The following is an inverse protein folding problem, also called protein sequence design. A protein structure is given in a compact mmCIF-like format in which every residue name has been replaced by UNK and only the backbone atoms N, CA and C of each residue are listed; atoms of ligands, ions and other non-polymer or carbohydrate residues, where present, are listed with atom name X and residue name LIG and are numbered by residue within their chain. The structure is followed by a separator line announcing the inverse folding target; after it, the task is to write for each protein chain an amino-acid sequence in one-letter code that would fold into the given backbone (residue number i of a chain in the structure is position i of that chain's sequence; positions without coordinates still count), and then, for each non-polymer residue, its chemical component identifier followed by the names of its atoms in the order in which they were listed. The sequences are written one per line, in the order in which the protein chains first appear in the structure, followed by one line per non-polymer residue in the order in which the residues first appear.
data_IF_351998827346
#
_entry.id   IF_351998827346
#
_cell.length_a   1.000
_cell.length_b   1.000
_cell.length_c   1.000
_cell.angle_alpha   90.00
_cell.angle_beta   90.00
_cell.angle_gamma   90.00
#
_symmetry.space_group_name_H-M   'P 1'
#
loop_
_entity.id
_entity.type
_entity.pdbx_description
1 polymer ?
#
# COMPACT_ATOMS: atom_id res chain seq x y z
N UNK A 1 5.12 20.21 -27.88
CA UNK A 1 4.70 20.03 -26.39
C UNK A 1 3.83 19.85 -26.56
N UNK A 2 3.47 17.88 -26.21
CA UNK A 2 2.31 17.02 -26.83
C UNK A 2 1.54 17.31 -25.64
N UNK A 3 0.46 17.97 -25.63
CA UNK A 3 -0.74 17.46 -24.52
C UNK A 3 -1.18 16.43 -23.94
N UNK A 4 -1.24 16.55 -23.05
CA UNK A 4 -1.95 15.65 -21.45
C UNK A 4 -3.37 15.12 -22.29
N UNK A 5 -3.36 13.88 -22.55
CA UNK A 5 -5.09 13.17 -22.78
C UNK A 5 -5.62 14.27 -21.91
N UNK A 6 -6.82 14.85 -21.67
CA UNK A 6 -7.84 14.52 -20.67
C UNK A 6 -8.61 13.77 -20.13
N UNK A 7 -9.31 13.83 -19.14
CA UNK A 7 -10.12 12.96 -18.59
C UNK A 7 -11.40 12.50 -19.32
N UNK A 8 -12.06 11.50 -19.18
CA UNK A 8 -12.93 11.55 -19.70
C UNK A 8 -14.29 12.10 -18.50
N UNK A 9 -15.29 12.82 -18.98
CA UNK A 9 -16.16 14.00 -18.59
C UNK A 9 -17.16 12.82 -17.62
N UNK A 10 -17.71 11.47 -18.19
CA UNK A 10 -18.51 10.89 -17.82
C UNK A 10 -17.62 9.81 -16.86
N UNK A 11 -16.27 10.06 -16.43
CA UNK A 11 -16.05 9.67 -15.66
C UNK A 11 -15.89 10.56 -14.15
N UNK A 12 -15.25 12.20 -14.36
CA UNK A 12 -15.62 13.02 -13.58
C UNK A 12 -17.21 13.23 -12.81
N UNK A 13 -18.34 12.71 -13.58
CA UNK A 13 -19.33 12.94 -12.89
C UNK A 13 -19.80 11.69 -12.37
N UNK A 14 -19.79 10.48 -12.99
CA UNK A 14 -19.71 8.98 -12.04
C UNK A 14 -19.19 9.14 -10.65
N UNK A 15 -17.69 9.77 -10.24
CA UNK A 15 -17.11 9.85 -9.04
C UNK A 15 -17.84 11.12 -8.53
N UNK A 16 -18.09 12.20 -9.07
CA UNK A 16 -19.34 13.39 -8.19
C UNK A 16 -20.34 12.57 -7.70
N UNK A 17 -21.02 11.83 -8.28
CA UNK A 17 -22.70 11.06 -7.61
C UNK A 17 -22.14 10.25 -6.67
N UNK A 18 -21.18 9.22 -6.58
CA UNK A 18 -20.58 8.37 -5.82
C UNK A 18 -20.10 9.27 -4.48
N UNK A 19 -19.87 10.15 -4.21
CA UNK A 19 -19.40 11.08 -3.20
C UNK A 19 -20.42 11.08 -2.11
N UNK A 20 -20.50 9.44 -1.32
CA UNK A 20 -21.44 9.76 -0.39
C UNK A 20 -20.36 8.24 1.01
N UNK A 21 -20.19 8.53 1.98
CA UNK A 21 -20.29 7.80 3.44
C UNK A 21 -20.93 6.64 3.36
N UNK A 22 -21.59 6.08 2.55
CA UNK A 22 -22.58 4.94 2.32
C UNK A 22 -21.85 4.34 2.16
N UNK A 23 -21.57 2.90 2.40
CA UNK A 23 -20.53 2.06 2.57
C UNK A 23 -20.60 1.15 0.92
N UNK A 24 -21.73 1.10 0.48
CA UNK A 24 -22.07 0.26 -0.61
C UNK A 24 -21.73 1.62 -1.78
N UNK A 25 -21.24 2.89 -1.94
CA UNK A 25 -20.87 3.51 -2.43
C UNK A 25 -19.35 4.08 -2.08
N UNK A 26 -19.13 4.02 -0.96
CA UNK A 26 -17.19 3.64 -0.95
C UNK A 26 -17.11 3.07 -1.82
N UNK A 27 -17.61 1.47 -2.22
CA UNK A 27 -17.06 0.47 -2.59
C UNK A 27 -17.27 0.61 -4.15
N UNK A 28 -18.31 0.91 -4.82
CA UNK A 28 -18.19 1.52 -6.03
C UNK A 28 -17.56 2.62 -6.76
N UNK A 29 -16.98 3.85 -5.98
CA UNK A 29 -16.04 4.89 -5.98
C UNK A 29 -15.24 4.19 -6.33
N UNK A 30 -14.17 3.49 -5.44
CA UNK A 30 -13.08 2.80 -4.86
C UNK A 30 -12.80 1.58 -6.56
N UNK A 31 -13.97 1.12 -6.96
CA UNK A 31 -13.27 -0.09 -7.87
C UNK A 31 -13.91 1.05 -9.56
N UNK A 32 -14.49 2.00 -9.42
CA UNK A 32 -14.55 3.05 -10.69
C UNK A 32 -12.84 3.49 -10.62
N UNK A 33 -12.40 4.01 -9.36
CA UNK A 33 -10.78 4.71 -9.22
C UNK A 33 -10.01 3.37 -9.89
N UNK A 34 -10.41 2.64 -9.09
CA UNK A 34 -9.04 1.27 -9.43
C UNK A 34 -9.01 0.54 -11.06
N UNK A 35 -10.08 0.60 -11.98
CA UNK A 35 -10.32 1.01 -13.21
C UNK A 35 -9.68 1.82 -14.07
N UNK A 36 -10.36 3.27 -13.45
CA UNK A 36 -9.84 4.20 -14.56
C UNK A 36 -8.42 4.25 -14.57
N UNK A 37 -7.79 4.06 -13.40
CA UNK A 37 -6.01 4.06 -13.00
C UNK A 37 -5.66 3.00 -13.85
N UNK A 38 -6.11 1.80 -13.96
CA UNK A 38 -6.00 0.39 -14.61
C UNK A 38 -5.47 0.38 -16.21
N UNK A 39 -7.32 1.43 -16.34
CA UNK A 39 -7.04 1.75 -18.13
C UNK A 39 -6.30 3.08 -18.41
N UNK A 40 -6.84 4.19 -17.83
CA UNK A 40 -5.26 4.92 -18.62
C UNK A 40 -4.11 5.09 -17.92
N UNK A 41 -3.63 4.91 -16.79
CA UNK A 41 -2.68 4.43 -16.28
C UNK A 41 -1.34 4.16 -17.69
N UNK A 42 -1.38 3.28 -17.96
CA UNK A 42 -0.36 3.28 -18.58
C UNK A 42 -0.07 4.22 -20.25
N UNK A 43 -1.78 4.64 -21.01
CA UNK A 43 -1.52 5.97 -21.18
C UNK A 43 -0.53 7.18 -21.10
N UNK A 44 -0.69 7.61 -19.87
CA UNK A 44 -0.49 8.70 -19.05
C UNK A 44 1.16 8.30 -18.55
N UNK A 45 1.32 7.19 -18.65
CA UNK A 45 3.23 7.22 -17.96
C UNK A 45 4.17 7.25 -19.30
N UNK A 46 3.37 6.64 -20.48
CA UNK A 46 4.34 7.00 -21.57
C UNK A 46 4.47 8.88 -21.83
N UNK A 47 3.39 9.55 -21.07
CA UNK A 47 3.70 10.82 -21.40
C UNK A 47 5.42 11.70 -20.56
N UNK A 48 6.38 12.10 -22.07
CA UNK A 48 7.48 12.88 -21.15
C UNK A 48 7.33 13.31 -19.67
N UNK A 49 6.34 14.44 -19.42
CA UNK A 49 6.09 15.02 -18.76
C UNK A 49 5.76 14.42 -16.46
N UNK A 50 5.67 12.71 -17.17
CA UNK A 50 4.84 11.99 -16.43
C UNK A 50 5.87 10.50 -15.92
N UNK A 51 5.95 10.11 -17.18
CA UNK A 51 7.32 8.97 -17.03
C UNK A 51 7.18 7.93 -16.56
N UNK A 52 6.25 7.85 -15.71
CA UNK A 52 5.60 6.56 -14.72
C UNK A 52 4.29 5.83 -14.23
N UNK A 53 4.09 4.74 -14.39
CA UNK A 53 2.67 4.60 -13.78
C UNK A 53 2.20 5.08 -12.34
N UNK A 54 3.25 5.42 -11.35
CA UNK A 54 2.81 5.73 -9.79
C UNK A 54 2.63 7.28 -10.64
N UNK A 55 3.11 8.21 -10.71
CA UNK A 55 2.93 9.38 -11.67
C UNK A 55 1.77 9.74 -11.99
N UNK A 56 1.45 8.51 -13.20
CA UNK A 56 -0.11 8.51 -13.23
C UNK A 56 -1.41 8.44 -12.81
N UNK A 57 -0.87 7.59 -11.93
CA UNK A 57 -2.01 7.41 -10.93
C UNK A 57 -1.88 8.45 -9.97
N UNK A 58 -0.88 9.39 -9.63
CA UNK A 58 -1.29 10.47 -8.75
C UNK A 58 -2.02 12.16 -9.87
N UNK A 59 -1.53 11.96 -11.10
CA UNK A 59 -2.00 12.56 -11.77
C UNK A 59 -3.26 12.63 -11.80
N UNK A 60 -3.75 11.39 -12.45
CA UNK A 60 -5.34 11.14 -12.58
C UNK A 60 -6.17 11.25 -11.19
N UNK A 61 -5.47 11.28 -9.97
CA UNK A 61 -6.78 11.07 -8.94
C UNK A 61 -6.74 12.68 -8.36
N UNK A 62 -5.33 13.23 -9.03
CA UNK A 62 -5.44 14.34 -9.31
C UNK A 62 -5.58 15.67 -9.17
N UNK A 63 -6.37 14.80 -10.94
CA UNK A 63 -7.18 15.45 -11.67
C UNK A 63 -8.79 15.58 -11.36
N UNK A 64 -9.02 14.24 -10.97
CA UNK A 64 -10.13 14.04 -10.54
C UNK A 64 -10.67 14.49 -9.29
N UNK A 65 -9.80 14.53 -8.48
CA UNK A 65 -9.49 16.01 -7.07
C UNK A 65 -10.34 17.40 -7.55
N UNK A 66 -9.56 17.72 -8.50
CA UNK A 66 -9.93 18.95 -9.19
C UNK A 66 -10.83 19.69 -9.52
N UNK A 67 -11.35 18.40 -10.01
CA UNK A 67 -12.65 18.60 -10.96
C UNK A 67 -14.04 18.30 -10.22
N UNK A 68 -13.49 17.58 -9.24
CA UNK A 68 -14.92 16.84 -8.13
C UNK A 68 -14.86 17.68 -7.08
N UNK A 69 -14.08 18.02 -6.52
CA UNK A 69 -13.45 19.18 -5.24
C UNK A 69 -13.37 18.07 -4.00
N UNK A 70 -13.53 16.71 -4.61
CA UNK A 70 -13.22 15.71 -3.38
C UNK A 70 -11.69 15.68 -3.03
N UNK A 71 -11.69 15.65 -2.06
CA UNK A 71 -9.98 15.58 -1.43
C UNK A 71 -9.60 14.34 -1.85
N UNK A 72 -8.58 14.33 -2.34
CA UNK A 72 -7.11 13.67 -3.30
C UNK A 72 -7.04 12.90 -2.09
N UNK A 73 -6.50 12.44 -0.83
CA UNK A 73 -6.61 11.56 -0.18
C UNK A 73 -7.82 10.81 0.46
N UNK A 74 -8.66 11.06 0.06
CA UNK A 74 -10.16 10.36 -0.02
C UNK A 74 -10.65 9.40 -1.16
N UNK A 75 -9.87 10.21 -2.55
CA UNK A 75 -10.32 8.96 -3.68
C UNK A 75 -8.81 8.05 -3.69
N UNK A 76 -7.83 8.27 -3.01
CA UNK A 76 -6.57 7.70 -3.21
C UNK A 76 -6.88 6.44 -2.02
N UNK A 77 -7.53 6.65 -0.66
CA UNK A 77 -7.95 5.76 0.08
C UNK A 77 -8.85 4.57 -0.65
N UNK A 78 -10.10 5.44 -0.90
CA UNK A 78 -11.02 4.19 -1.69
C UNK A 78 -10.31 3.90 -2.99
N UNK A 79 -9.52 3.84 -3.75
CA UNK A 79 -8.89 3.33 -4.73
C UNK A 79 -7.72 2.41 -4.31
N UNK A 80 -7.21 2.84 -3.32
CA UNK A 80 -6.09 1.99 -2.85
C UNK A 80 -6.66 0.51 -1.57
N UNK A 81 -7.62 0.74 -1.11
CA UNK A 81 -8.76 -0.65 -0.46
C UNK A 81 -9.22 -1.28 -1.26
N UNK A 82 -10.26 -0.55 -2.49
CA UNK A 82 -10.24 -1.39 -3.58
C UNK A 82 -9.35 -2.68 -4.49
N UNK A 83 -7.86 -1.66 -4.77
CA UNK A 83 -7.24 -2.24 -5.61
C UNK A 83 -6.84 -3.50 -4.44
N UNK A 84 -6.51 -3.15 -3.17
CA UNK A 84 -5.65 -4.40 -2.69
C UNK A 84 -7.42 -5.47 -2.17
N UNK A 85 -8.03 -4.90 -2.10
CA UNK A 85 -9.44 -6.00 -1.78
C UNK A 85 -10.72 -6.13 -3.15
N UNK A 86 -10.12 -6.48 -4.43
CA UNK A 86 -11.16 -6.66 -5.17
C UNK A 86 -12.49 -7.64 -5.59
N UNK A 87 -13.46 -7.11 -5.90
CA UNK A 87 -14.94 -7.85 -5.44
C UNK A 87 -14.71 -9.11 -5.11
N UNK A 88 -14.01 -9.90 -5.84
CA UNK A 88 -14.24 -11.59 -5.84
C UNK A 88 -13.44 -12.21 -4.24
N UNK A 89 -12.52 -11.12 -3.88
CA UNK A 89 -11.89 -11.53 -2.47
C UNK A 89 -12.63 -11.03 -1.15
N UNK A 90 -13.61 -9.64 -1.84
CA UNK A 90 -14.57 -9.13 -0.43
C UNK A 90 -15.95 -10.46 -0.54
N UNK A 91 -16.61 -11.07 -1.85
CA UNK A 91 -17.28 -12.01 -1.32
C UNK A 91 -16.34 -13.67 -0.33
N UNK A 92 -15.53 -13.92 -0.02
CA UNK A 92 -15.43 -14.56 0.90
C UNK A 92 -15.25 -14.20 2.45
N UNK A 93 -15.76 -12.85 2.55
CA UNK A 93 -16.08 -12.69 4.03
C UNK A 93 -17.16 -11.75 3.71
N UNK A 94 -18.40 -12.14 3.49
CA UNK A 94 -19.59 -11.75 3.42
C UNK A 94 -20.14 -10.93 5.06
N UNK A 95 -20.64 -9.88 4.84
CA UNK A 95 -21.16 -9.69 6.14
C UNK A 95 -20.00 -8.08 6.32
N UNK A 96 -18.84 -7.73 6.13
CA UNK A 96 -17.40 -6.73 6.70
C UNK A 96 -17.98 -5.57 5.96
N UNK A 97 -18.53 -4.62 6.79
CA UNK A 97 -18.11 -2.92 6.52
C UNK A 97 -17.36 -2.30 5.28
N UNK A 98 -17.08 -1.63 4.58
CA UNK A 98 -15.68 -0.91 4.06
C UNK A 98 -15.00 -0.64 5.07
N UNK A 99 -15.43 -0.17 6.32
CA UNK A 99 -14.71 0.67 7.36
C UNK A 99 -13.38 -0.46 8.01
N UNK A 100 -14.26 -1.75 7.52
CA UNK A 100 -13.56 -2.80 8.41
C UNK A 100 -12.28 -3.65 7.59
N UNK A 101 -13.05 -3.60 6.34
CA UNK A 101 -12.30 -3.90 5.13
C UNK A 101 -10.67 -2.81 5.09
N UNK A 102 -11.27 -1.42 5.30
CA UNK A 102 -10.29 -0.43 5.37
C UNK A 102 -8.97 -0.56 6.27
N UNK A 103 -9.64 -1.23 7.94
CA UNK A 103 -8.89 -1.69 8.79
C UNK A 103 -7.95 -2.64 8.50
N UNK A 104 -8.22 -3.82 7.66
CA UNK A 104 -7.65 -5.29 7.28
C UNK A 104 -6.46 -4.78 6.57
N UNK A 105 -6.75 -3.59 5.94
CA UNK A 105 -6.03 -3.77 4.84
C UNK A 105 -4.61 -2.92 5.74
N UNK A 106 -4.48 -2.38 7.08
CA UNK A 106 -3.56 -2.08 7.82
C UNK A 106 -2.52 -3.30 8.05
N UNK A 107 -3.22 -4.16 8.17
CA UNK A 107 -2.17 -5.30 8.23
C UNK A 107 -1.66 -5.73 7.70
N UNK A 108 -1.42 -5.47 6.29
CA UNK A 108 -0.78 -6.21 4.44
C UNK A 108 -1.66 -7.54 4.68
N UNK A 109 0.15 -8.22 4.51
CA UNK A 109 -0.38 -9.58 3.76
C UNK A 109 -0.63 -11.21 4.93
N UNK A 110 -0.87 -9.75 6.10
CA UNK A 110 -1.77 -10.62 7.33
C UNK A 110 -2.83 -10.51 7.87
N UNK A 111 -3.63 -9.17 6.68
CA UNK A 111 -4.74 -9.21 6.66
C UNK A 111 -5.82 -10.44 7.13
N UNK A 112 -5.96 -11.14 6.30
CA UNK A 112 -6.70 -12.58 6.71
C UNK A 112 -6.99 -13.05 8.20
N UNK A 113 -6.10 -13.04 9.17
CA UNK A 113 -5.86 -13.44 10.40
C UNK A 113 -7.01 -12.74 11.19
N UNK A 114 -7.05 -11.51 11.05
CA UNK A 114 -7.85 -10.76 12.01
C UNK A 114 -9.05 -10.41 10.84
N UNK A 115 -9.33 -10.74 9.74
CA UNK A 115 -11.06 -10.90 9.33
C UNK A 115 -11.37 -12.28 9.56
N UNK A 116 -10.90 -13.29 9.61
CA UNK A 116 -10.98 -14.42 10.71
C UNK A 116 -11.31 -14.17 11.58
N UNK A 117 -10.80 -13.61 12.30
CA UNK A 117 -10.66 -13.11 14.14
C UNK A 117 -11.99 -12.41 14.28
N UNK A 118 -12.13 -11.54 13.12
CA UNK A 118 -13.36 -10.69 13.03
C UNK A 118 -14.53 -11.43 13.24
N UNK A 119 -14.61 -12.39 12.05
CA UNK A 119 -15.75 -13.53 11.91
C UNK A 119 -16.20 -14.33 12.63
N UNK A 120 -15.35 -14.39 13.78
CA UNK A 120 -16.01 -15.30 14.93
C UNK A 120 -16.47 -14.01 15.77
N UNK A 121 -15.92 -13.12 15.74
CA UNK A 121 -16.84 -12.01 17.11
C UNK A 121 -17.23 -10.92 16.42
N UNK A 122 -18.38 -11.42 15.29
CA UNK A 122 -19.36 -10.06 14.74
C UNK A 122 -20.48 -9.83 16.10
N UNK A 123 -21.01 -8.01 15.79
CA UNK A 123 -20.00 -7.40 14.60
C UNK A 123 -18.79 -7.00 15.46
N UNK A 124 -17.54 -7.01 14.87
CA UNK A 124 -16.38 -6.54 15.28
C UNK A 124 -16.32 -4.85 15.34
N UNK A 125 -16.13 -4.37 15.92
CA UNK A 125 -16.21 -3.21 15.78
C UNK A 125 -14.54 -2.80 15.15
N UNK A 126 -14.72 -1.74 14.26
CA UNK A 126 -13.24 -0.99 13.94
C UNK A 126 -11.78 -1.12 14.33
N UNK A 127 -12.79 -0.30 15.54
CA UNK A 127 -11.59 0.24 16.56
C UNK A 127 -10.55 -1.14 17.14
N UNK A 128 -11.56 -2.34 17.61
CA UNK A 128 -11.17 -3.22 18.00
C UNK A 128 -10.48 -4.02 16.94
N UNK A 129 -10.32 -4.44 15.75
CA UNK A 129 -9.84 -4.74 14.76
C UNK A 129 -8.56 -4.13 14.36
N UNK A 130 -8.41 -2.78 14.88
CA UNK A 130 -7.30 -1.83 14.43
C UNK A 130 -6.39 -1.93 16.23
N UNK A 131 -7.30 -2.22 17.21
CA UNK A 131 -6.30 -2.54 18.26
C UNK A 131 -5.53 -3.74 18.29
N UNK A 132 -6.36 -4.67 17.64
CA UNK A 132 -5.33 -6.14 17.14
C UNK A 132 -4.14 -6.13 16.45
N UNK A 133 -4.33 -5.41 15.30
CA UNK A 133 -3.65 -4.77 14.40
C UNK A 133 -2.39 -4.36 15.23
N UNK A 134 -2.60 -3.23 16.01
CA UNK A 134 -1.83 -2.25 16.59
C UNK A 134 -1.03 -3.20 17.74
N UNK A 135 -1.66 -4.25 18.06
CA UNK A 135 -0.86 -4.79 19.95
C UNK A 135 0.47 -5.96 18.81
N UNK A 136 -0.36 -6.69 17.56
CA UNK A 136 0.43 -7.46 16.79
C UNK A 136 2.07 -6.89 16.30
N UNK A 137 1.69 -5.49 15.80
CA UNK A 137 2.53 -5.11 15.39
C UNK A 137 3.59 -4.05 16.62
N UNK A 138 3.18 -4.09 18.14
CA UNK A 138 3.99 -3.95 19.27
C UNK A 138 4.29 -4.89 19.73
N UNK A 139 3.99 -5.96 19.61
CA UNK A 139 4.51 -7.62 20.07
C UNK A 139 5.92 -7.55 19.05
N UNK A 140 6.13 -7.26 17.95
CA UNK A 140 7.10 -7.18 17.29
C UNK A 140 8.03 -5.67 17.26
N UNK A 141 7.95 -5.38 18.88
CA UNK A 141 8.57 -4.47 18.62
C UNK A 141 10.62 -4.78 18.87
N UNK A 142 11.02 -4.70 17.36
CA UNK A 142 12.50 -4.58 17.27
C UNK A 142 13.20 -3.56 17.77
N UNK A 143 13.57 -3.48 18.70
CA UNK A 143 14.73 -2.37 18.96
C UNK A 143 15.04 -1.77 18.02
N UNK A 144 14.98 -0.42 18.67
CA UNK A 144 15.36 0.95 17.52
C UNK A 144 16.86 0.32 16.54
N UNK A 145 17.90 0.46 17.77
CA UNK A 145 19.17 -0.07 17.41
C UNK A 145 19.24 -1.91 16.79
N UNK A 146 18.62 -2.84 17.09
CA UNK A 146 17.80 -3.79 15.67
C UNK A 146 17.76 -3.83 14.67
N UNK A 147 17.22 -2.92 14.15
CA UNK A 147 16.56 -2.25 12.99
C UNK A 147 17.51 -1.58 12.40
N UNK A 148 18.56 -0.95 13.31
CA UNK A 148 19.78 -0.14 12.76
C UNK A 148 20.96 -1.07 12.45
N UNK A 149 20.92 -2.13 12.99
CA UNK A 149 21.90 -3.47 13.07
C UNK A 149 21.40 -4.20 11.57
N UNK A 150 20.22 -4.57 11.68
CA UNK A 150 19.93 -5.32 10.17
C UNK A 150 20.14 -4.20 9.12
N UNK A 151 19.88 -2.67 8.70
CA UNK A 151 19.95 -1.93 7.96
C UNK A 151 22.04 -2.10 7.87
N UNK A 152 22.67 -2.16 8.72
CA UNK A 152 24.11 -2.17 8.74
C UNK A 152 24.60 -3.52 8.33
N UNK A 153 23.67 -4.85 8.58
CA UNK A 153 24.34 -5.82 7.83
C UNK A 153 23.69 -5.95 6.69
N UNK A 154 22.82 -5.71 6.21
CA UNK A 154 22.26 -5.35 4.52
C UNK A 154 23.59 -5.01 3.71
N UNK A 155 23.62 -3.31 4.25
CA UNK A 155 24.88 -2.39 3.71
C UNK A 155 26.04 -3.04 3.88
N UNK A 156 26.67 -4.11 4.62
CA UNK A 156 27.46 -4.51 4.41
C UNK A 156 27.48 -5.87 3.81
N UNK A 157 26.97 -6.31 3.44
CA UNK A 157 26.54 -7.60 2.05
C UNK A 157 26.29 -6.95 1.15
N UNK A 158 26.21 -5.45 0.98
CA UNK A 158 26.27 -4.91 -0.74
C UNK A 158 27.74 -4.37 -0.47
N UNK A 159 28.09 -3.83 0.11
CA UNK A 159 29.43 -3.24 -0.25
C UNK A 159 30.90 -4.58 -0.01
N UNK A 160 30.46 -5.67 0.45
CA UNK A 160 31.26 -6.83 0.33
C UNK A 160 31.16 -7.48 -1.25
N UNK A 161 29.66 -7.47 -1.91
CA UNK A 161 29.44 -7.52 -3.49
C UNK A 161 29.66 -6.72 -4.53
N UNK A 162 30.39 -5.37 -4.07
CA UNK A 162 30.68 -4.08 -4.62
C UNK A 162 32.32 -4.09 -5.30
N UNK A 163 32.31 -4.71 -6.66
CA UNK A 163 33.61 -4.72 -7.21
C UNK A 163 34.48 -3.39 -7.02
N UNK A 164 33.59 -1.97 -7.17
CA UNK A 164 34.23 -0.53 -7.13
C UNK A 164 34.61 0.06 -5.73
N UNK A 165 34.01 -1.01 -4.86
CA UNK A 165 34.51 -0.53 -3.50
C UNK A 165 35.56 -0.77 -2.72
N UNK A 166 36.58 0.38 -2.20
CA UNK A 166 37.82 0.25 -1.69
C UNK A 166 38.48 -1.21 -0.76
N UNK A 167 39.14 -2.27 -1.65
CA UNK A 167 39.68 -3.40 -0.74
C UNK A 167 39.18 -3.81 0.71
N UNK A 168 39.73 -2.25 1.44
CA UNK A 168 39.57 -2.28 3.04
C UNK A 168 38.25 -2.28 3.58
N UNK A 169 37.74 -1.20 2.62
CA UNK A 169 35.97 -1.74 3.02
C UNK A 169 35.06 -2.32 2.48
N UNK A 170 35.62 -3.30 1.40
CA UNK A 170 35.06 -4.88 1.52
C UNK A 170 35.84 -5.91 2.42
N UNK A 171 36.88 -5.13 2.98
CA UNK A 171 37.17 -6.37 3.97
C UNK A 171 36.63 -5.95 5.36
N UNK A 172 36.27 -4.99 6.09
CA UNK A 172 35.54 -4.80 6.51
C UNK A 172 34.25 -5.01 6.94
N UNK A 173 33.41 -5.11 5.54
CA UNK A 173 32.36 -5.58 5.32
C UNK A 173 31.90 -6.66 5.54
N UNK A 174 33.05 -7.70 5.17
CA UNK A 174 33.14 -9.15 5.11
C UNK A 174 33.16 -9.60 6.70
N UNK A 175 34.00 -9.29 7.56
CA UNK A 175 34.11 -9.16 9.09
C UNK A 175 32.58 -8.83 10.01
N UNK A 176 31.62 -8.20 9.26
CA UNK A 176 30.06 -7.73 9.83
C UNK A 176 29.43 -8.62 9.66
N UNK A 177 29.85 -9.20 8.12
CA UNK A 177 28.60 -10.14 7.34
C UNK A 177 29.06 -11.41 8.26
N UNK A 178 30.35 -12.33 8.38
CA UNK A 178 30.60 -12.93 9.31
C UNK A 178 30.85 -12.97 10.60
N UNK A 179 30.57 -12.33 11.55
CA UNK A 179 29.93 -11.74 13.22
C UNK A 179 28.50 -12.33 12.82
N UNK A 180 27.95 -11.53 11.79
CA UNK A 180 26.55 -11.38 11.84
C UNK A 180 25.45 -13.11 11.48
N UNK A 181 26.26 -13.83 10.83
CA UNK A 181 26.06 -15.52 10.24
C UNK A 181 26.50 -16.57 11.86
N UNK A 182 27.60 -16.16 12.03
CA UNK A 182 27.91 -16.70 13.53
C UNK A 182 27.07 -16.54 14.81
N UNK A 183 26.33 -15.57 14.74
CA UNK A 183 24.79 -15.33 15.89
C UNK A 183 23.87 -16.02 15.58
N UNK A 184 23.51 -16.16 14.10
CA UNK A 184 22.70 -17.05 13.61
C UNK A 184 22.38 -18.38 13.92
N UNK A 185 23.91 -19.05 13.79
CA UNK A 185 23.81 -20.53 14.23
C UNK A 185 23.99 -20.85 15.57
N UNK A 186 24.04 -19.83 16.91
CA UNK A 186 23.90 -19.74 18.17
C UNK A 186 22.86 -20.26 18.47
N UNK A 187 21.64 -19.89 18.08
CA UNK A 187 20.13 -19.49 18.34
C UNK A 187 19.16 -20.78 18.20
#
# INVERSE_FOLDING_TARGET
MTQLPSLPDDLIDAVSQLNSDEGSIQWAMGDLLAAAVDEMGPVYATHPGIGSLRRARTYILRKIADNTGIDESTLRDRQSVCEFFPPKMRLEYDGFTYHQWRAFKAAGGQWRKYAEQAAQNLPAPVRVIRGWIKDDKNEVVIPAWQRMLDKFVDIAYALERDESAPVWLRAAARHVVEISNEKHDTL
#
